data_IF_994412557167
#
_entry.id   IF_994412557167
#
_cell.length_a   1.000
_cell.length_b   1.000
_cell.length_c   1.000
_cell.angle_alpha   90.00
_cell.angle_beta   90.00
_cell.angle_gamma   90.00
#
_symmetry.space_group_name_H-M   'P 1'
#
loop_
_entity.id
_entity.type
_entity.pdbx_description
1 polymer ?
2 polymer ?
3 branched ?
4 branched ?
5 branched ?
6 non-polymer ?
7 non-polymer ?
8 non-polymer ?
9 water ?
#
# COMPACT_ATOMS: atom_id res chain seq x y z
N UNK A 2 -15.84 1.37 -9.78
CA UNK A 2 -15.89 1.11 -8.36
C UNK A 2 -14.47 1.25 -7.79
N UNK A 3 -14.36 1.68 -6.54
CA UNK A 3 -13.04 1.62 -5.87
C UNK A 3 -12.64 0.14 -5.74
N UNK A 4 -11.40 -0.23 -6.04
CA UNK A 4 -10.97 -1.64 -5.84
C UNK A 4 -10.41 -1.85 -4.43
N UNK A 5 -10.54 -3.08 -3.94
CA UNK A 5 -9.82 -3.48 -2.68
C UNK A 5 -8.39 -2.99 -2.76
N UNK A 6 -7.88 -2.47 -1.65
CA UNK A 6 -6.52 -1.96 -1.70
C UNK A 6 -6.19 -1.03 -0.57
N UNK A 7 -4.96 -0.57 -0.58
CA UNK A 7 -4.41 0.37 0.42
C UNK A 7 -4.40 1.74 -0.23
N UNK A 8 -4.96 2.72 0.46
CA UNK A 8 -5.08 4.10 -0.04
C UNK A 8 -4.48 5.12 0.91
N UNK A 9 -3.90 6.12 0.29
CA UNK A 9 -3.58 7.41 0.95
C UNK A 9 -4.67 8.37 0.54
N UNK A 10 -5.49 8.84 1.46
CA UNK A 10 -6.72 9.60 1.14
C UNK A 10 -6.44 11.08 1.38
N UNK A 11 -6.42 11.89 0.31
CA UNK A 11 -5.92 13.27 0.29
C UNK A 11 -7.09 14.21 -0.06
N UNK A 12 -7.37 15.20 0.76
CA UNK A 12 -8.43 16.20 0.51
C UNK A 12 -8.26 16.84 -0.87
N UNK A 13 -9.37 17.08 -1.59
CA UNK A 13 -9.26 17.73 -2.93
C UNK A 13 -8.97 19.24 -2.83
N UNK A 14 -9.28 19.91 -1.72
CA UNK A 14 -9.20 21.37 -1.57
C UNK A 14 -7.86 21.82 -1.01
N UNK A 15 -7.29 21.05 -0.08
CA UNK A 15 -6.03 21.40 0.63
C UNK A 15 -5.23 20.13 0.79
N UNK A 16 -3.89 20.23 0.89
CA UNK A 16 -2.99 19.07 0.92
C UNK A 16 -2.90 18.47 2.33
N UNK A 17 -4.04 17.98 2.80
CA UNK A 17 -4.19 17.25 4.08
C UNK A 17 -4.70 15.85 3.78
N UNK A 18 -4.11 14.85 4.39
CA UNK A 18 -4.53 13.44 4.26
C UNK A 18 -5.33 13.07 5.50
N UNK A 19 -6.16 12.05 5.36
CA UNK A 19 -6.90 11.47 6.50
C UNK A 19 -5.89 10.70 7.35
N UNK A 20 -5.76 11.14 8.62
CA UNK A 20 -4.69 10.73 9.54
C UNK A 20 -5.34 10.20 10.82
N UNK A 21 -4.94 9.02 11.26
CA UNK A 21 -5.43 8.52 12.59
C UNK A 21 -4.44 9.10 13.59
N UNK A 22 -4.90 9.99 14.45
CA UNK A 22 -3.98 10.81 15.28
C UNK A 22 -3.04 9.92 16.13
N UNK A 23 -1.73 10.16 15.98
CA UNK A 23 -0.63 9.42 16.64
C UNK A 23 -0.64 7.91 16.35
N UNK A 24 -1.37 7.47 15.32
CA UNK A 24 -1.51 6.05 15.01
C UNK A 24 -2.18 5.25 16.12
N UNK A 25 -2.86 5.89 17.04
CA UNK A 25 -3.27 5.23 18.29
C UNK A 25 -4.34 4.18 18.00
N UNK A 26 -4.21 3.00 18.62
CA UNK A 26 -5.27 1.96 18.53
C UNK A 26 -6.39 2.20 19.57
N UNK A 27 -6.29 3.22 20.42
CA UNK A 27 -7.37 3.44 21.44
C UNK A 27 -8.72 3.64 20.73
N UNK A 28 -9.81 3.05 21.24
CA UNK A 28 -11.15 3.40 20.70
C UNK A 28 -11.40 4.90 20.88
N UNK A 29 -11.89 5.58 19.85
CA UNK A 29 -12.26 7.00 19.93
C UNK A 29 -11.08 7.93 19.63
N UNK A 30 -10.00 7.38 19.13
CA UNK A 30 -8.86 8.18 18.65
C UNK A 30 -9.36 9.02 17.46
N UNK A 31 -9.16 10.34 17.47
CA UNK A 31 -9.69 11.20 16.42
C UNK A 31 -8.98 10.95 15.10
N UNK A 32 -9.79 10.94 14.05
CA UNK A 32 -9.24 10.98 12.66
C UNK A 32 -9.26 12.44 12.20
N UNK A 33 -8.11 12.94 11.70
CA UNK A 33 -7.87 14.39 11.53
C UNK A 33 -7.21 14.61 10.19
N UNK A 34 -7.30 15.82 9.67
CA UNK A 34 -6.46 16.17 8.52
C UNK A 34 -5.03 16.52 8.92
N UNK A 35 -4.07 16.07 8.14
CA UNK A 35 -2.62 16.24 8.49
C UNK A 35 -1.81 16.34 7.20
N UNK A 36 -0.76 17.12 7.19
CA UNK A 36 0.09 17.24 5.99
C UNK A 36 0.84 15.94 5.79
N UNK A 37 1.46 15.78 4.61
CA UNK A 37 2.09 14.50 4.24
C UNK A 37 3.29 14.77 3.34
N UNK A 38 4.12 13.76 3.23
CA UNK A 38 5.31 13.83 2.35
C UNK A 38 5.07 12.79 1.27
N UNK A 39 4.98 13.18 -0.01
CA UNK A 39 4.91 12.19 -1.08
C UNK A 39 6.19 11.33 -1.15
N UNK A 40 6.08 10.11 -1.69
CA UNK A 40 7.21 9.16 -1.88
C UNK A 40 7.87 8.79 -0.55
N UNK A 41 7.04 8.75 0.51
CA UNK A 41 7.40 8.18 1.80
C UNK A 41 6.27 7.22 2.17
N UNK A 42 6.53 6.46 3.21
CA UNK A 42 5.47 5.80 4.00
C UNK A 42 4.91 6.84 4.95
N UNK A 43 3.65 7.25 4.77
CA UNK A 43 2.96 8.15 5.72
C UNK A 43 2.26 7.26 6.76
N UNK A 44 2.97 6.96 7.84
CA UNK A 44 2.70 5.84 8.77
C UNK A 44 1.27 5.85 9.31
N UNK A 45 0.69 7.03 9.57
CA UNK A 45 -0.67 7.05 10.22
C UNK A 45 -1.79 7.29 9.22
N UNK A 46 -1.50 7.25 7.93
CA UNK A 46 -2.33 7.82 6.87
C UNK A 46 -2.64 6.76 5.80
N UNK A 47 -2.46 5.47 6.09
CA UNK A 47 -2.73 4.43 5.07
C UNK A 47 -3.97 3.68 5.50
N UNK A 48 -4.87 3.43 4.54
CA UNK A 48 -6.19 2.84 4.82
C UNK A 48 -6.42 1.65 3.91
N UNK A 49 -6.72 0.50 4.50
CA UNK A 49 -7.09 -0.72 3.74
C UNK A 49 -8.60 -0.75 3.54
N UNK A 50 -9.00 -0.64 2.26
CA UNK A 50 -10.42 -0.65 1.86
C UNK A 50 -10.78 -2.09 1.50
N UNK A 51 -11.71 -2.66 2.27
CA UNK A 51 -12.23 -4.03 2.07
C UNK A 51 -13.69 -3.94 1.62
N UNK A 52 -13.98 -4.35 0.35
CA UNK A 52 -15.37 -4.37 -0.13
C UNK A 52 -16.26 -5.32 0.69
N UNK A 53 -17.49 -4.90 0.93
CA UNK A 53 -18.50 -5.67 1.67
C UNK A 53 -19.28 -6.47 0.63
N UNK A 54 -19.35 -7.81 0.75
CA UNK A 54 -20.10 -8.63 -0.19
C UNK A 54 -21.61 -8.28 -0.17
N UNK A 55 -22.17 -8.09 -1.36
CA UNK A 55 -23.62 -7.83 -1.56
C UNK A 55 -24.05 -6.48 -0.98
N UNK A 56 -23.13 -5.54 -0.70
CA UNK A 56 -23.50 -4.10 -0.48
C UNK A 56 -22.65 -3.29 -1.47
N UNK A 57 -23.31 -2.71 -2.48
CA UNK A 57 -22.66 -2.02 -3.63
C UNK A 57 -21.76 -0.87 -3.13
N UNK A 58 -20.53 -0.78 -3.64
CA UNK A 58 -19.59 0.36 -3.46
C UNK A 58 -19.42 0.69 -1.98
N UNK A 59 -19.49 -0.32 -1.11
CA UNK A 59 -19.42 -0.13 0.36
C UNK A 59 -18.26 -0.94 0.93
N UNK A 60 -17.57 -0.36 1.92
CA UNK A 60 -16.23 -0.79 2.36
C UNK A 60 -16.08 -0.53 3.86
N UNK A 61 -15.24 -1.35 4.49
CA UNK A 61 -14.60 -0.94 5.77
C UNK A 61 -13.28 -0.26 5.40
N UNK A 62 -12.85 0.67 6.23
CA UNK A 62 -11.56 1.38 6.04
C UNK A 62 -10.75 1.15 7.32
N UNK A 63 -9.74 0.28 7.23
CA UNK A 63 -8.88 -0.14 8.35
C UNK A 63 -7.59 0.64 8.29
N UNK A 64 -7.23 1.33 9.37
CA UNK A 64 -5.90 1.98 9.35
C UNK A 64 -4.80 0.91 9.38
N UNK A 65 -3.85 0.98 8.46
CA UNK A 65 -2.87 -0.10 8.30
C UNK A 65 -2.03 -0.22 9.58
N UNK A 66 -1.70 0.92 10.18
CA UNK A 66 -0.80 0.97 11.34
C UNK A 66 -1.53 0.49 12.61
N UNK A 67 -2.72 0.97 12.88
CA UNK A 67 -3.41 0.70 14.17
C UNK A 67 -4.21 -0.61 14.11
N UNK A 68 -4.64 -1.02 12.92
CA UNK A 68 -5.60 -2.12 12.76
C UNK A 68 -7.00 -1.76 13.22
N UNK A 69 -7.28 -0.48 13.53
CA UNK A 69 -8.62 -0.02 13.92
C UNK A 69 -9.30 0.66 12.72
N UNK A 70 -10.60 0.76 12.78
CA UNK A 70 -11.46 1.11 11.63
C UNK A 70 -12.02 2.53 11.78
N UNK A 71 -12.14 3.22 10.65
CA UNK A 71 -12.87 4.50 10.56
C UNK A 71 -14.32 4.30 11.03
N UNK A 72 -14.76 5.07 12.02
CA UNK A 72 -16.02 4.87 12.77
C UNK A 72 -16.71 6.21 12.99
N UNK A 73 -17.97 6.30 12.58
CA UNK A 73 -18.81 7.49 12.77
C UNK A 73 -19.46 7.40 14.16
N UNK A 74 -19.04 8.24 15.08
CA UNK A 74 -19.38 8.11 16.50
C UNK A 74 -20.90 7.99 16.73
N UNK A 75 -21.29 6.81 17.19
CA UNK A 75 -22.70 6.42 17.47
C UNK A 75 -23.60 6.48 16.22
N UNK A 76 -23.01 6.50 15.02
CA UNK A 76 -23.76 6.52 13.75
C UNK A 76 -24.62 7.77 13.58
N UNK A 77 -24.37 8.83 14.34
CA UNK A 77 -25.20 10.06 14.30
C UNK A 77 -25.13 10.73 12.92
N UNK A 78 -26.29 11.17 12.44
CA UNK A 78 -26.46 11.98 11.21
C UNK A 78 -26.31 13.47 11.49
N UNK A 79 -26.07 13.89 12.74
CA UNK A 79 -25.87 15.31 13.05
C UNK A 79 -24.60 15.77 12.29
N UNK A 80 -24.63 16.95 11.70
CA UNK A 80 -23.42 17.59 11.13
C UNK A 80 -22.42 17.82 12.27
N UNK A 81 -21.15 17.48 12.09
CA UNK A 81 -20.15 17.71 13.17
C UNK A 81 -19.82 16.44 13.93
N UNK A 82 -20.51 15.33 13.66
CA UNK A 82 -20.30 14.03 14.38
C UNK A 82 -18.85 13.56 14.18
N UNK A 83 -18.22 13.19 15.29
CA UNK A 83 -16.80 12.79 15.31
C UNK A 83 -16.58 11.57 14.42
N UNK A 84 -15.50 11.59 13.63
CA UNK A 84 -15.01 10.38 12.94
C UNK A 84 -13.73 9.96 13.68
N UNK A 85 -13.66 8.72 14.12
CA UNK A 85 -12.59 8.22 15.01
C UNK A 85 -12.16 6.80 14.59
N UNK A 86 -10.98 6.38 15.03
CA UNK A 86 -10.57 4.98 14.94
C UNK A 86 -11.27 4.20 16.04
N UNK A 87 -11.75 3.01 15.71
CA UNK A 87 -12.49 2.16 16.65
C UNK A 87 -12.22 0.69 16.32
N UNK A 88 -12.17 -0.16 17.35
CA UNK A 88 -12.00 -1.62 17.08
C UNK A 88 -13.14 -2.16 16.20
N UNK A 89 -12.83 -3.06 15.30
CA UNK A 89 -13.86 -3.68 14.43
C UNK A 89 -13.32 -4.87 13.65
N UNK A 90 -13.98 -5.24 12.56
CA UNK A 90 -13.56 -6.34 11.67
C UNK A 90 -13.81 -5.97 10.21
N UNK A 91 -13.08 -6.64 9.33
CA UNK A 91 -13.01 -6.30 7.90
C UNK A 91 -14.42 -6.40 7.27
N UNK A 92 -15.28 -7.31 7.74
CA UNK A 92 -16.62 -7.54 7.12
C UNK A 92 -17.77 -7.30 8.10
N UNK A 93 -17.60 -6.37 9.03
CA UNK A 93 -18.62 -6.01 10.04
C UNK A 93 -19.95 -5.65 9.36
N UNK A 94 -21.05 -5.86 10.07
CA UNK A 94 -22.38 -5.32 9.74
C UNK A 94 -22.65 -4.06 10.60
N UNK A 95 -21.67 -3.56 11.37
CA UNK A 95 -21.84 -2.34 12.18
C UNK A 95 -21.88 -1.16 11.21
N UNK A 96 -23.04 -0.48 10.98
CA UNK A 96 -23.06 0.61 9.99
C UNK A 96 -22.15 1.79 10.35
N UNK A 97 -21.77 1.93 11.61
CA UNK A 97 -20.85 3.03 12.01
C UNK A 97 -19.53 2.90 11.27
N UNK A 98 -19.16 1.69 10.81
CA UNK A 98 -17.83 1.38 10.21
C UNK A 98 -17.97 1.04 8.72
N UNK A 99 -19.15 1.28 8.13
CA UNK A 99 -19.39 0.96 6.71
C UNK A 99 -19.50 2.26 5.91
N UNK A 100 -18.82 2.34 4.78
CA UNK A 100 -18.60 3.59 4.05
C UNK A 100 -18.81 3.30 2.56
N UNK A 101 -19.78 3.99 1.95
CA UNK A 101 -20.03 3.93 0.49
C UNK A 101 -19.14 4.96 -0.17
N UNK A 102 -18.29 4.54 -1.09
CA UNK A 102 -17.21 5.36 -1.67
C UNK A 102 -17.39 5.34 -3.18
N UNK A 103 -17.79 6.47 -3.72
CA UNK A 103 -18.07 6.59 -5.17
C UNK A 103 -17.52 7.91 -5.71
N UNK A 104 -17.27 7.96 -6.99
CA UNK A 104 -16.71 9.16 -7.63
C UNK A 104 -17.62 10.38 -7.40
N UNK A 105 -16.96 11.47 -7.06
CA UNK A 105 -17.53 12.84 -7.02
C UNK A 105 -17.90 13.31 -8.45
N UNK A 106 -18.55 14.47 -8.52
CA UNK A 106 -19.02 15.12 -9.77
C UNK A 106 -17.82 15.45 -10.69
N UNK A 107 -16.66 15.80 -10.11
CA UNK A 107 -15.32 16.03 -10.73
C UNK A 107 -14.84 14.74 -11.43
N UNK A 108 -15.32 13.58 -11.00
CA UNK A 108 -15.01 12.30 -11.64
C UNK A 108 -13.60 11.76 -11.31
N UNK A 109 -12.67 12.48 -10.64
CA UNK A 109 -11.41 11.82 -10.17
C UNK A 109 -11.40 11.56 -8.64
N UNK A 110 -11.74 12.56 -7.88
CA UNK A 110 -11.94 12.38 -6.42
C UNK A 110 -13.24 11.63 -6.13
N UNK A 111 -13.36 11.16 -4.89
CA UNK A 111 -14.46 10.37 -4.33
C UNK A 111 -15.10 11.17 -3.22
N UNK A 112 -16.35 10.85 -2.94
CA UNK A 112 -16.95 11.14 -1.63
C UNK A 112 -17.12 9.86 -0.84
N UNK A 113 -17.16 10.02 0.48
CA UNK A 113 -17.15 8.93 1.48
C UNK A 113 -18.39 9.11 2.33
N UNK A 114 -19.40 8.28 2.12
CA UNK A 114 -20.66 8.37 2.84
C UNK A 114 -20.79 7.28 3.88
N UNK A 115 -21.17 7.64 5.09
CA UNK A 115 -21.45 6.58 6.09
C UNK A 115 -22.72 5.85 5.68
N UNK A 116 -22.68 4.53 5.66
CA UNK A 116 -23.77 3.69 5.09
C UNK A 116 -25.01 3.81 5.97
N UNK A 117 -24.83 4.01 7.27
CA UNK A 117 -25.91 4.14 8.27
C UNK A 117 -26.52 5.52 8.24
N UNK A 118 -25.72 6.56 8.38
CA UNK A 118 -26.20 7.96 8.55
C UNK A 118 -26.52 8.64 7.23
N UNK A 119 -25.88 8.24 6.13
CA UNK A 119 -25.93 8.90 4.80
C UNK A 119 -25.28 10.31 4.83
N UNK A 120 -24.50 10.63 5.86
CA UNK A 120 -23.63 11.83 5.92
C UNK A 120 -22.23 11.50 5.39
N UNK A 121 -21.50 12.56 5.06
CA UNK A 121 -20.25 12.49 4.30
C UNK A 121 -19.09 12.88 5.22
N UNK A 122 -17.96 12.19 5.01
CA UNK A 122 -16.65 12.57 5.60
C UNK A 122 -16.25 13.97 5.14
N UNK A 123 -16.00 14.89 6.08
CA UNK A 123 -15.90 16.33 5.80
C UNK A 123 -14.69 16.88 6.55
N UNK A 124 -13.71 17.43 5.85
CA UNK A 124 -12.63 18.21 6.48
C UNK A 124 -13.22 19.55 6.88
N UNK A 125 -13.57 19.71 8.17
CA UNK A 125 -14.39 20.85 8.62
C UNK A 125 -13.73 22.18 8.25
N UNK A 126 -14.49 23.02 7.53
CA UNK A 126 -14.11 24.37 7.12
C UNK A 126 -12.97 24.30 6.13
N UNK A 127 -12.65 23.12 5.62
CA UNK A 127 -11.50 23.05 4.68
C UNK A 127 -10.19 23.44 5.36
N UNK A 128 -10.08 23.25 6.68
CA UNK A 128 -8.92 23.71 7.46
C UNK A 128 -7.71 22.85 7.10
N UNK A 129 -6.61 23.46 6.68
CA UNK A 129 -5.39 22.76 6.27
C UNK A 129 -4.47 22.48 7.46
N UNK A 130 -4.84 22.92 8.65
CA UNK A 130 -3.92 22.80 9.80
C UNK A 130 -3.74 21.32 10.18
N UNK A 131 -2.59 21.02 10.73
CA UNK A 131 -2.31 19.64 11.24
C UNK A 131 -3.19 19.41 12.46
N UNK A 132 -4.05 18.40 12.42
CA UNK A 132 -4.96 18.04 13.51
C UNK A 132 -6.36 18.58 13.32
N UNK A 133 -6.69 19.07 12.13
CA UNK A 133 -8.00 19.66 11.80
C UNK A 133 -9.05 18.56 11.93
N UNK A 134 -10.16 18.89 12.56
CA UNK A 134 -11.30 17.95 12.69
C UNK A 134 -11.81 17.42 11.35
N UNK A 135 -12.11 16.12 11.33
CA UNK A 135 -12.88 15.43 10.25
C UNK A 135 -14.16 14.94 10.89
N UNK A 136 -15.29 15.19 10.25
CA UNK A 136 -16.59 14.93 10.86
C UNK A 136 -17.50 14.37 9.79
N UNK A 137 -18.53 13.71 10.25
CA UNK A 137 -19.66 13.36 9.39
C UNK A 137 -20.50 14.62 9.18
N UNK A 138 -20.85 14.93 7.96
CA UNK A 138 -21.57 16.21 7.69
C UNK A 138 -22.63 15.95 6.63
N UNK A 139 -23.69 16.74 6.70
CA UNK A 139 -24.72 16.80 5.66
C UNK A 139 -24.06 17.01 4.31
N UNK A 140 -24.57 16.36 3.28
CA UNK A 140 -24.05 16.61 1.94
C UNK A 140 -24.86 15.88 0.89
N UNK A 141 -24.43 16.04 -0.36
CA UNK A 141 -25.03 15.34 -1.52
C UNK A 141 -23.91 14.74 -2.36
N UNK A 142 -24.25 13.74 -3.15
CA UNK A 142 -23.28 13.03 -4.00
C UNK A 142 -22.74 13.93 -5.12
N UNK A 143 -23.54 14.87 -5.60
CA UNK A 143 -23.24 15.61 -6.86
C UNK A 143 -22.60 16.99 -6.61
N UNK A 144 -22.58 17.54 -5.40
CA UNK A 144 -22.12 18.95 -5.18
C UNK A 144 -20.58 19.04 -5.28
N UNK A 145 -20.08 20.22 -5.55
CA UNK A 145 -18.63 20.48 -5.78
C UNK A 145 -17.82 20.64 -4.49
N UNK A 146 -18.47 20.73 -3.34
CA UNK A 146 -17.87 21.19 -2.05
C UNK A 146 -16.58 20.41 -1.78
N UNK A 147 -15.41 21.04 -1.85
CA UNK A 147 -14.15 20.31 -1.70
C UNK A 147 -13.86 19.83 -0.27
N UNK A 148 -14.58 20.34 0.73
CA UNK A 148 -14.49 19.81 2.11
C UNK A 148 -14.79 18.30 2.14
N UNK A 149 -15.63 17.79 1.18
CA UNK A 149 -16.14 16.43 1.19
C UNK A 149 -15.58 15.61 0.02
N UNK A 150 -14.57 16.11 -0.68
CA UNK A 150 -13.94 15.42 -1.84
C UNK A 150 -12.54 14.96 -1.45
N UNK A 151 -12.24 13.76 -1.87
CA UNK A 151 -11.07 12.97 -1.43
C UNK A 151 -10.47 12.17 -2.58
N UNK A 152 -9.20 12.40 -2.85
CA UNK A 152 -8.41 11.60 -3.78
C UNK A 152 -7.94 10.34 -3.06
N UNK A 153 -8.28 9.20 -3.64
CA UNK A 153 -7.84 7.87 -3.18
C UNK A 153 -6.56 7.49 -3.91
N UNK A 154 -5.42 7.84 -3.35
CA UNK A 154 -4.09 7.61 -3.97
C UNK A 154 -3.70 6.15 -3.68
N UNK A 155 -3.75 5.28 -4.68
CA UNK A 155 -3.55 3.82 -4.51
C UNK A 155 -2.08 3.48 -4.26
N UNK A 156 -1.80 2.89 -3.10
CA UNK A 156 -0.44 2.55 -2.65
C UNK A 156 -0.17 1.04 -2.78
N UNK A 157 -1.15 0.23 -3.18
CA UNK A 157 -1.01 -1.24 -3.30
C UNK A 157 -1.23 -1.67 -4.77
N UNK A 158 -0.67 -2.83 -5.10
CA UNK A 158 -1.02 -3.58 -6.34
C UNK A 158 -1.70 -4.91 -5.99
N UNK A 159 -2.61 -5.36 -6.85
CA UNK A 159 -3.08 -6.77 -6.84
C UNK A 159 -1.98 -7.68 -7.43
N UNK A 160 -2.08 -8.98 -7.23
CA UNK A 160 -1.12 -9.93 -7.81
C UNK A 160 -1.24 -9.84 -9.33
N UNK A 161 -2.44 -9.62 -9.86
CA UNK A 161 -2.65 -9.48 -11.32
C UNK A 161 -1.93 -8.24 -11.87
N UNK A 162 -1.92 -7.10 -11.16
CA UNK A 162 -1.13 -5.91 -11.55
C UNK A 162 0.37 -6.18 -11.53
N UNK A 163 0.88 -6.91 -10.53
CA UNK A 163 2.32 -7.24 -10.41
C UNK A 163 2.70 -8.11 -11.61
N UNK A 164 1.83 -9.08 -11.87
CA UNK A 164 2.00 -10.03 -13.01
C UNK A 164 2.13 -9.22 -14.31
N UNK A 165 1.29 -8.21 -14.51
CA UNK A 165 1.34 -7.37 -15.73
C UNK A 165 2.64 -6.58 -15.81
N UNK A 166 3.09 -6.02 -14.70
CA UNK A 166 4.33 -5.22 -14.66
C UNK A 166 5.53 -6.08 -15.04
N UNK A 167 5.56 -7.32 -14.56
CA UNK A 167 6.67 -8.27 -14.86
C UNK A 167 6.60 -8.58 -16.35
N UNK A 168 5.41 -8.89 -16.85
CA UNK A 168 5.23 -9.36 -18.24
C UNK A 168 5.69 -8.30 -19.26
N UNK A 169 5.57 -6.99 -18.98
CA UNK A 169 5.95 -5.94 -19.95
C UNK A 169 7.44 -5.63 -19.81
N UNK A 170 8.15 -6.32 -18.92
CA UNK A 170 9.59 -6.02 -18.78
C UNK A 170 10.37 -6.63 -19.96
N UNK A 171 11.41 -5.97 -20.48
CA UNK A 171 12.15 -6.57 -21.60
C UNK A 171 13.23 -7.58 -21.18
N UNK A 172 13.40 -7.86 -19.88
CA UNK A 172 14.46 -8.80 -19.43
C UNK A 172 13.84 -10.07 -18.83
N UNK A 173 12.86 -10.63 -19.51
CA UNK A 173 12.19 -11.86 -19.07
C UNK A 173 12.56 -13.00 -20.03
N UNK A 174 13.12 -14.08 -19.50
CA UNK A 174 13.50 -15.24 -20.33
C UNK A 174 12.27 -15.90 -20.95
N UNK A 175 12.45 -16.56 -22.08
CA UNK A 175 11.36 -17.32 -22.73
C UNK A 175 10.75 -18.39 -21.84
N UNK A 176 11.52 -18.96 -20.91
CA UNK A 176 11.09 -20.11 -20.10
C UNK A 176 10.48 -19.62 -18.79
N UNK A 177 10.35 -18.31 -18.61
CA UNK A 177 9.93 -17.69 -17.32
C UNK A 177 8.66 -18.34 -16.80
N UNK A 178 8.64 -18.59 -15.47
CA UNK A 178 7.48 -19.03 -14.67
C UNK A 178 7.44 -18.15 -13.42
N UNK A 179 6.26 -17.66 -13.04
CA UNK A 179 6.11 -16.82 -11.83
C UNK A 179 5.25 -17.52 -10.85
N UNK A 180 5.50 -17.34 -9.55
CA UNK A 180 4.77 -18.03 -8.46
C UNK A 180 4.30 -16.96 -7.51
N UNK A 181 3.01 -16.78 -7.46
CA UNK A 181 2.36 -15.71 -6.68
C UNK A 181 2.08 -16.26 -5.28
N UNK A 182 2.35 -15.47 -4.24
CA UNK A 182 2.23 -15.97 -2.86
C UNK A 182 1.11 -15.28 -2.11
N UNK A 183 0.70 -14.07 -2.53
CA UNK A 183 -0.33 -13.29 -1.79
C UNK A 183 -1.27 -12.61 -2.80
N UNK A 184 -2.13 -11.73 -2.34
CA UNK A 184 -3.24 -11.19 -3.15
C UNK A 184 -3.09 -9.70 -3.42
N UNK A 185 -2.57 -8.96 -2.45
CA UNK A 185 -2.57 -7.48 -2.48
C UNK A 185 -1.35 -7.00 -1.73
N UNK A 186 -0.58 -6.18 -2.38
CA UNK A 186 0.77 -5.79 -1.91
C UNK A 186 0.93 -4.28 -1.77
N UNK A 187 1.40 -3.86 -0.60
CA UNK A 187 1.89 -2.49 -0.38
C UNK A 187 3.19 -2.31 -1.18
N UNK A 188 3.21 -1.31 -2.04
CA UNK A 188 4.40 -0.98 -2.85
C UNK A 188 5.24 0.02 -2.06
N UNK A 189 6.50 -0.31 -1.85
CA UNK A 189 7.38 0.57 -1.04
C UNK A 189 8.03 1.59 -1.95
N UNK A 190 8.16 2.83 -1.49
CA UNK A 190 9.14 3.75 -2.08
C UNK A 190 10.52 3.10 -1.99
N UNK A 191 11.38 3.35 -2.98
CA UNK A 191 12.75 2.86 -2.91
C UNK A 191 13.46 3.34 -1.63
N UNK A 192 13.17 4.53 -1.13
CA UNK A 192 13.78 5.00 0.12
C UNK A 192 13.48 4.02 1.28
N UNK A 193 12.25 3.51 1.36
CA UNK A 193 11.87 2.55 2.44
C UNK A 193 12.48 1.17 2.17
N UNK A 194 12.36 0.68 0.95
CA UNK A 194 13.01 -0.60 0.55
C UNK A 194 14.48 -0.60 0.99
N UNK A 195 15.19 0.48 0.68
CA UNK A 195 16.61 0.65 0.98
C UNK A 195 16.83 0.62 2.50
N UNK A 196 15.98 1.31 3.25
CA UNK A 196 16.08 1.34 4.74
C UNK A 196 15.96 -0.11 5.26
N UNK A 197 15.00 -0.87 4.76
CA UNK A 197 14.84 -2.29 5.21
C UNK A 197 16.12 -3.05 4.91
N UNK A 198 16.68 -2.88 3.71
CA UNK A 198 17.99 -3.49 3.35
C UNK A 198 19.08 -3.04 4.34
N UNK A 199 19.21 -1.75 4.58
CA UNK A 199 20.28 -1.19 5.47
C UNK A 199 20.15 -1.83 6.85
N UNK A 200 18.92 -2.02 7.32
CA UNK A 200 18.61 -2.51 8.69
C UNK A 200 18.72 -4.06 8.74
N UNK A 201 18.79 -4.73 7.60
CA UNK A 201 18.75 -6.21 7.51
C UNK A 201 20.09 -6.85 7.93
N UNK A 202 21.20 -6.11 7.88
CA UNK A 202 22.53 -6.72 8.04
C UNK A 202 23.14 -7.21 6.74
N UNK A 203 22.39 -7.22 5.64
CA UNK A 203 22.95 -7.63 4.34
C UNK A 203 24.08 -6.72 3.89
N UNK A 204 24.04 -5.38 4.06
CA UNK A 204 25.14 -4.55 3.52
C UNK A 204 26.53 -5.03 4.03
N UNK A 205 26.54 -5.51 5.26
CA UNK A 205 27.71 -6.09 5.93
C UNK A 205 27.82 -7.61 5.86
N UNK A 206 27.31 -8.24 4.81
CA UNK A 206 27.43 -9.70 4.57
C UNK A 206 28.44 -9.91 3.44
N UNK A 207 29.32 -10.94 3.54
CA UNK A 207 30.37 -11.24 2.53
C UNK A 207 29.82 -12.29 1.56
N UNK A 208 30.09 -12.12 0.27
CA UNK A 208 29.67 -13.11 -0.74
C UNK A 208 30.61 -14.30 -0.54
N UNK A 209 30.06 -15.49 -0.43
CA UNK A 209 30.83 -16.76 -0.28
C UNK A 209 30.21 -17.85 -1.17
N UNK A 210 31.05 -18.54 -1.95
CA UNK A 210 30.63 -19.60 -2.90
C UNK A 210 29.66 -20.56 -2.19
N UNK A 211 28.44 -20.65 -2.71
CA UNK A 211 27.29 -21.51 -2.31
C UNK A 211 26.76 -21.20 -0.91
N UNK A 212 27.64 -21.06 0.07
CA UNK A 212 27.22 -20.97 1.51
C UNK A 212 26.59 -19.60 1.80
N UNK A 213 26.97 -18.54 1.11
CA UNK A 213 26.25 -17.25 1.23
C UNK A 213 26.43 -16.45 -0.04
N UNK A 214 25.75 -16.89 -1.10
CA UNK A 214 25.97 -16.37 -2.47
C UNK A 214 24.66 -15.66 -2.88
N UNK A 216 21.72 -16.33 -4.16
CA UNK A 216 20.42 -16.84 -3.66
C UNK A 216 20.24 -16.52 -2.17
N UNK A 217 21.28 -16.62 -1.34
CA UNK A 217 21.16 -16.32 0.12
C UNK A 217 20.81 -14.83 0.28
N UNK A 218 21.49 -13.93 -0.44
CA UNK A 218 21.22 -12.48 -0.30
C UNK A 218 19.76 -12.19 -0.67
N UNK A 219 19.29 -12.73 -1.80
CA UNK A 219 17.93 -12.45 -2.30
C UNK A 219 16.84 -12.99 -1.38
N UNK A 220 17.02 -14.21 -0.83
CA UNK A 220 16.03 -14.81 0.07
C UNK A 220 16.10 -14.03 1.36
N UNK A 221 17.30 -13.61 1.78
CA UNK A 221 17.41 -12.89 3.08
C UNK A 221 16.69 -11.53 2.98
N UNK A 222 16.82 -10.85 1.85
CA UNK A 222 16.13 -9.55 1.61
C UNK A 222 14.62 -9.79 1.64
N UNK A 223 14.12 -10.80 0.94
CA UNK A 223 12.68 -11.12 0.99
C UNK A 223 12.22 -11.41 2.42
N UNK A 224 12.98 -12.19 3.20
CA UNK A 224 12.59 -12.45 4.60
C UNK A 224 12.60 -11.14 5.39
N UNK A 225 13.58 -10.30 5.16
CA UNK A 225 13.72 -9.04 5.94
C UNK A 225 12.48 -8.14 5.67
N UNK A 226 11.99 -8.11 4.44
CA UNK A 226 10.81 -7.28 4.12
C UNK A 226 9.57 -7.95 4.73
N UNK A 227 9.48 -9.28 4.75
CA UNK A 227 8.33 -9.98 5.33
C UNK A 227 8.27 -9.64 6.82
N UNK A 228 9.42 -9.72 7.49
CA UNK A 228 9.49 -9.46 8.95
C UNK A 228 9.06 -8.00 9.19
N UNK A 229 9.62 -7.09 8.42
CA UNK A 229 9.29 -5.66 8.54
C UNK A 229 7.79 -5.46 8.41
N UNK A 230 7.14 -6.07 7.42
CA UNK A 230 5.69 -5.95 7.25
C UNK A 230 4.95 -6.31 8.52
N UNK A 231 5.25 -7.47 9.08
CA UNK A 231 4.45 -7.99 10.21
C UNK A 231 4.74 -7.09 11.43
N UNK A 232 6.00 -6.68 11.56
CA UNK A 232 6.42 -5.91 12.75
C UNK A 232 5.87 -4.48 12.69
N UNK A 233 5.65 -3.94 11.50
CA UNK A 233 5.35 -2.50 11.28
C UNK A 233 3.86 -2.19 11.35
N UNK A 234 2.99 -3.11 10.91
CA UNK A 234 1.55 -2.85 10.65
C UNK A 234 0.69 -3.83 11.46
N UNK A 235 -0.39 -3.35 12.03
CA UNK A 235 -1.34 -4.18 12.81
C UNK A 235 -2.47 -4.71 11.95
N UNK A 236 -2.80 -4.06 10.83
CA UNK A 236 -3.84 -4.56 9.92
C UNK A 236 -3.38 -5.92 9.34
N UNK A 237 -4.35 -6.72 8.88
CA UNK A 237 -4.15 -7.99 8.14
C UNK A 237 -4.78 -7.88 6.74
N UNK A 238 -4.47 -8.80 5.85
CA UNK A 238 -5.13 -8.94 4.54
C UNK A 238 -4.34 -8.30 3.41
N UNK A 239 -3.04 -8.09 3.61
CA UNK A 239 -2.15 -7.53 2.55
C UNK A 239 -0.72 -8.04 2.83
N UNK A 240 0.15 -7.91 1.85
CA UNK A 240 1.57 -8.24 1.96
C UNK A 240 2.39 -7.05 1.50
N UNK A 241 3.68 -7.11 1.74
CA UNK A 241 4.62 -6.09 1.26
C UNK A 241 5.20 -6.61 -0.06
N UNK A 242 5.30 -5.75 -1.05
CA UNK A 242 5.90 -6.12 -2.35
C UNK A 242 7.40 -6.21 -2.28
N UNK A 243 7.91 -7.42 -2.50
CA UNK A 243 9.37 -7.73 -2.59
C UNK A 243 9.54 -9.07 -3.30
N UNK A 244 9.96 -9.04 -4.55
CA UNK A 244 10.15 -10.31 -5.28
C UNK A 244 11.55 -10.85 -5.23
N UNK A 245 11.68 -12.16 -5.47
CA UNK A 245 12.94 -12.85 -5.78
C UNK A 245 12.83 -13.34 -7.22
N UNK A 246 13.87 -13.10 -7.97
CA UNK A 246 13.99 -13.67 -9.33
C UNK A 246 15.29 -14.48 -9.42
N UNK A 247 15.24 -15.55 -10.21
CA UNK A 247 16.42 -16.23 -10.78
C UNK A 247 16.54 -15.84 -12.25
N UNK A 248 17.74 -15.49 -12.66
CA UNK A 248 18.01 -15.11 -14.06
C UNK A 248 19.26 -15.76 -14.65
N UNK A 249 19.31 -15.77 -15.99
CA UNK A 249 20.41 -16.32 -16.79
C UNK A 249 20.90 -15.23 -17.75
N UNK A 250 22.22 -15.13 -17.92
CA UNK A 250 22.84 -14.13 -18.83
C UNK A 250 22.54 -14.48 -20.30
N UNK A 251 22.89 -13.57 -21.20
CA UNK A 251 22.59 -13.67 -22.65
C UNK A 251 23.27 -14.91 -23.23
N UNK A 252 24.50 -15.20 -22.79
CA UNK A 252 25.29 -16.34 -23.30
C UNK A 252 24.73 -17.67 -22.78
N UNK A 253 23.78 -17.64 -21.82
CA UNK A 253 23.18 -18.84 -21.22
C UNK A 253 24.17 -19.64 -20.40
N UNK A 254 25.27 -19.06 -19.92
CA UNK A 254 26.32 -19.83 -19.22
C UNK A 254 26.56 -19.32 -17.79
N UNK A 255 25.77 -18.37 -17.30
CA UNK A 255 25.88 -17.92 -15.88
C UNK A 255 24.48 -17.56 -15.37
N UNK A 256 24.15 -17.90 -14.12
CA UNK A 256 22.84 -17.55 -13.50
C UNK A 256 23.09 -16.75 -12.20
N UNK A 257 22.09 -16.01 -11.78
CA UNK A 257 22.15 -15.13 -10.59
C UNK A 257 20.78 -15.08 -9.95
N UNK A 258 20.71 -14.74 -8.66
CA UNK A 258 19.45 -14.46 -7.97
C UNK A 258 19.50 -12.98 -7.53
N UNK A 259 18.35 -12.35 -7.53
CA UNK A 259 18.24 -10.93 -7.16
C UNK A 259 16.82 -10.64 -6.74
N UNK A 260 16.55 -9.40 -6.37
CA UNK A 260 15.20 -8.99 -5.92
C UNK A 260 14.60 -8.07 -6.96
N UNK A 261 13.35 -7.75 -6.80
CA UNK A 261 12.69 -6.70 -7.63
C UNK A 261 11.57 -6.05 -6.86
N UNK A 262 11.34 -4.80 -7.24
CA UNK A 262 10.28 -3.96 -6.69
C UNK A 262 9.51 -3.34 -7.87
N UNK A 263 8.65 -2.38 -7.58
CA UNK A 263 7.78 -1.75 -8.60
C UNK A 263 8.04 -0.25 -8.59
N UNK A 264 7.96 0.34 -9.77
CA UNK A 264 7.99 1.83 -9.98
C UNK A 264 6.83 2.49 -9.19
N UNK A 265 6.93 3.80 -9.00
CA UNK A 265 5.90 4.64 -8.33
C UNK A 265 4.54 4.50 -9.01
N UNK A 266 4.53 4.39 -10.35
CA UNK A 266 3.28 4.33 -11.15
C UNK A 266 2.74 2.90 -11.16
N UNK A 267 3.49 1.93 -10.61
CA UNK A 267 3.01 0.54 -10.41
C UNK A 267 2.98 -0.21 -11.77
N UNK A 268 3.55 0.38 -12.81
CA UNK A 268 3.40 -0.20 -14.17
C UNK A 268 4.59 -1.08 -14.56
N UNK A 269 5.75 -0.90 -13.96
CA UNK A 269 6.99 -1.61 -14.34
C UNK A 269 7.75 -2.11 -13.10
N UNK A 270 8.58 -3.11 -13.31
CA UNK A 270 9.42 -3.62 -12.20
C UNK A 270 10.76 -2.92 -12.30
N UNK A 271 11.48 -2.95 -11.20
CA UNK A 271 12.87 -2.46 -11.08
C UNK A 271 13.67 -3.54 -10.34
N UNK A 272 14.85 -3.88 -10.79
CA UNK A 272 15.69 -4.93 -10.17
C UNK A 272 16.47 -4.32 -9.02
N UNK A 273 16.68 -5.12 -8.00
CA UNK A 273 17.40 -4.73 -6.77
C UNK A 273 18.48 -5.79 -6.54
N UNK A 274 19.73 -5.32 -6.47
CA UNK A 274 20.91 -6.15 -6.26
C UNK A 274 21.21 -6.16 -4.76
N UNK A 275 20.88 -7.24 -4.03
CA UNK A 275 20.91 -7.24 -2.57
C UNK A 275 22.31 -7.32 -1.95
N UNK A 276 23.35 -7.52 -2.76
CA UNK A 276 24.71 -7.48 -2.20
C UNK A 276 25.15 -6.02 -2.03
N UNK A 277 24.78 -5.10 -2.93
CA UNK A 277 25.33 -3.71 -2.94
C UNK A 277 24.18 -2.70 -2.78
N UNK A 278 22.93 -3.16 -2.86
CA UNK A 278 21.76 -2.28 -2.69
C UNK A 278 21.46 -1.39 -3.86
N UNK A 279 21.99 -1.69 -5.04
CA UNK A 279 21.72 -0.92 -6.26
C UNK A 279 20.35 -1.24 -6.85
N UNK A 280 19.70 -0.25 -7.45
CA UNK A 280 18.50 -0.44 -8.29
C UNK A 280 18.93 -0.39 -9.74
N UNK A 281 18.33 -1.22 -10.60
CA UNK A 281 18.80 -1.33 -12.00
C UNK A 281 17.59 -1.59 -12.88
N UNK A 282 17.54 -0.99 -14.07
CA UNK A 282 16.54 -1.34 -15.11
C UNK A 282 17.02 -2.57 -15.88
N UNK A 283 18.32 -2.81 -15.90
CA UNK A 283 18.93 -4.00 -16.54
C UNK A 283 19.98 -4.59 -15.61
N UNK A 284 19.76 -5.78 -15.05
CA UNK A 284 20.74 -6.37 -14.09
C UNK A 284 21.73 -7.30 -14.81
N UNK A 285 21.61 -7.47 -16.12
CA UNK A 285 22.54 -8.34 -16.88
C UNK A 285 22.05 -9.79 -16.97
N UNK A 286 20.84 -10.07 -16.57
CA UNK A 286 20.21 -11.41 -16.57
C UNK A 286 18.78 -11.29 -17.05
N UNK A 287 18.31 -12.30 -17.74
CA UNK A 287 16.89 -12.48 -18.07
C UNK A 287 16.24 -13.44 -17.08
N UNK A 288 15.17 -13.00 -16.42
CA UNK A 288 14.52 -13.78 -15.32
C UNK A 288 13.84 -15.03 -15.87
N UNK A 289 14.17 -16.21 -15.34
CA UNK A 289 13.48 -17.45 -15.70
C UNK A 289 12.53 -17.88 -14.60
N UNK A 290 12.64 -17.30 -13.40
CA UNK A 290 11.71 -17.68 -12.33
C UNK A 290 11.55 -16.47 -11.40
N UNK A 291 10.37 -16.31 -10.86
CA UNK A 291 10.08 -15.26 -9.86
C UNK A 291 9.12 -15.82 -8.84
N UNK A 292 9.34 -15.44 -7.59
CA UNK A 292 8.29 -15.64 -6.59
C UNK A 292 8.12 -14.32 -5.83
N UNK A 293 6.89 -14.01 -5.48
CA UNK A 293 6.52 -12.73 -4.85
C UNK A 293 5.13 -12.83 -4.26
N UNK B 1 22.31 -21.69 -15.86
CA UNK B 1 22.94 -22.55 -14.87
C UNK B 1 22.24 -22.52 -13.49
N UNK B 2 23.05 -22.71 -12.44
CA UNK B 2 22.68 -22.66 -11.00
C UNK B 2 23.06 -21.27 -10.46
N UNK B 3 22.13 -20.50 -9.83
CA UNK B 3 22.44 -19.15 -9.34
C UNK B 3 23.69 -19.12 -8.47
N UNK B 4 24.77 -18.50 -8.98
CA UNK B 4 26.05 -18.20 -8.27
C UNK B 4 26.03 -16.74 -7.83
#
# INVERSE_FOLDING_TARGET
MSLRRGIYHIENAGVPSAIDLKDGSSSDGTPIVGWQFTPDTINWHQLWLAEPIPNVADTFTLCNLFSGTYMDLYNGSSEAGTAVNGWQGTAFTTNPHQLWTIKKSSDGTSYKIQNYGSKTFVDLVNGDSSDGAKIAGWTGTWDEGNPHQKWYFNRMSVSSAEAQAAIARNPHIHGTYRGYILDGEYLVLPNATFTQIWKDSGLPGSKWREQIYDXDDFAIAMKAAVGKWGADSWKANGFAIFCGVMLGVNKAGDAAAAYNFTLTKDHADIVFFEPQNGGYLNDIGYDSYMAFY
PVPRAHS
#
